data_IF_813340235576
#
_entry.id   IF_813340235576
#
_cell.length_a   1.000
_cell.length_b   1.000
_cell.length_c   1.000
_cell.angle_alpha   90.00
_cell.angle_beta   90.00
_cell.angle_gamma   90.00
#
_symmetry.space_group_name_H-M   'P 1'
#
loop_
_entity.id
_entity.type
_entity.pdbx_description
1 polymer ?
#
# COMPACT_ATOMS: atom_id res chain seq x y z
N UNK A 1 1.15 15.52 -11.05
CA UNK A 1 1.01 16.64 -9.88
C UNK A 1 0.95 15.22 -8.94
N UNK A 2 1.31 15.68 -7.87
CA UNK A 2 1.23 15.18 -7.02
C UNK A 2 1.99 13.63 -6.67
N UNK A 3 3.18 13.16 -6.62
CA UNK A 3 3.91 12.19 -6.13
C UNK A 3 3.98 11.87 -4.70
N UNK A 4 2.84 11.26 -3.93
CA UNK A 4 2.76 10.47 -2.81
C UNK A 4 3.38 9.67 -2.24
N UNK A 5 4.63 10.10 -1.80
CA UNK A 5 5.56 8.90 -1.85
C UNK A 5 5.42 8.96 0.40
N UNK A 6 4.97 7.20 0.42
CA UNK A 6 5.08 7.28 1.87
C UNK A 6 5.63 6.64 2.46
N UNK A 7 6.33 6.66 3.61
CA UNK A 7 7.54 5.99 3.93
C UNK A 7 7.24 5.46 5.44
N UNK A 8 6.99 3.98 5.21
CA UNK A 8 6.04 3.52 6.71
C UNK A 8 7.28 2.15 6.99
N UNK A 9 7.70 2.30 8.64
CA UNK A 9 8.30 1.35 9.05
C UNK A 9 7.14 0.51 9.13
N UNK A 10 7.36 -0.97 8.48
CA UNK A 10 6.64 -1.87 9.16
C UNK A 10 7.50 -3.23 9.70
N UNK A 11 6.82 -4.26 10.72
CA UNK A 11 7.40 -5.02 11.28
C UNK A 11 7.53 -6.37 10.38
N UNK A 12 8.00 -7.78 10.75
CA UNK A 12 7.73 -8.99 9.52
C UNK A 12 6.13 -9.26 9.68
N UNK A 13 5.44 -9.64 8.76
CA UNK A 13 4.16 -9.72 8.46
C UNK A 13 3.84 -9.48 6.95
N UNK A 14 2.18 -9.71 6.40
CA UNK A 14 1.62 -9.69 5.65
C UNK A 14 1.05 -8.36 5.62
N UNK A 15 1.01 -6.80 4.76
CA UNK A 15 0.36 -6.01 4.68
C UNK A 15 -0.52 -5.97 3.31
N UNK A 16 -1.56 -4.90 3.42
CA UNK A 16 -2.11 -4.85 2.24
C UNK A 16 -2.16 -3.12 1.76
N UNK A 17 -1.63 -3.07 0.96
CA UNK A 17 -1.38 -1.42 0.63
C UNK A 17 -2.25 -1.26 -0.49
N UNK A 18 -3.16 -0.23 -0.65
CA UNK A 18 -3.90 0.52 -1.65
C UNK A 18 -3.23 0.80 -2.76
N UNK A 19 -4.33 0.28 -4.08
CA UNK A 19 -3.59 0.43 -5.48
C UNK A 19 -4.74 0.90 -6.24
N UNK A 20 -5.73 1.70 -5.28
CA UNK A 20 -7.21 1.51 -6.08
C UNK A 20 -7.18 2.96 -5.78
N UNK A 21 -6.58 4.12 -5.14
CA UNK A 21 -6.47 5.24 -4.95
C UNK A 21 -7.61 6.16 -4.41
N UNK A 22 -8.81 4.93 -3.38
CA UNK A 22 -10.07 5.43 -3.08
C UNK A 22 -9.69 4.83 -1.51
N UNK A 23 -8.74 4.29 -0.55
CA UNK A 23 -8.64 4.51 0.49
C UNK A 23 -8.79 5.26 1.22
N UNK A 24 -9.62 5.69 2.62
CA UNK A 24 -9.50 6.98 3.66
C UNK A 24 -8.02 6.63 4.16
N UNK A 25 -7.33 5.36 4.53
CA UNK A 25 -6.63 5.10 5.16
C UNK A 25 -5.01 4.32 4.54
N UNK A 26 -5.01 5.33 3.18
CA UNK A 26 -3.51 5.86 3.06
C UNK A 26 -2.37 5.41 3.50
N UNK A 27 -1.80 4.66 3.34
CA UNK A 27 -1.51 4.10 1.83
C UNK A 27 -1.64 2.20 2.27
N UNK A 28 -2.63 2.01 3.43
CA UNK A 28 -2.97 0.34 3.90
C UNK A 28 -5.04 0.56 2.80
N UNK A 29 -4.67 -0.53 2.65
CA UNK A 29 -6.08 -0.83 1.45
C UNK A 29 -7.39 -1.33 2.93
N UNK A 30 -8.22 -0.29 3.17
CA UNK A 30 -9.63 -0.17 3.57
C UNK A 30 -10.71 -0.76 3.13
N UNK A 31 -10.74 -1.76 2.02
CA UNK A 31 -11.84 -2.08 1.42
C UNK A 31 -12.46 -1.24 0.77
N UNK A 32 -12.01 -0.18 -0.03
CA UNK A 32 -12.64 0.97 -1.02
C UNK A 32 -12.28 0.31 -2.46
N UNK A 33 -11.80 -0.66 -2.43
CA UNK A 33 -11.35 -1.17 -4.18
C UNK A 33 -12.84 -2.16 -4.24
N UNK A 34 -13.81 -2.74 -3.19
CA UNK A 34 -14.22 -3.49 -3.89
C UNK A 34 -15.34 -2.56 -4.98
N UNK A 35 -15.78 -3.29 -5.96
CA UNK A 35 -16.80 -2.60 -6.93
C UNK A 35 -15.49 -2.22 -8.39
N UNK A 36 -14.17 -1.93 -7.87
CA UNK A 36 -13.10 -1.64 -8.95
C UNK A 36 -12.45 -3.21 -9.64
N UNK A 37 -11.68 -2.99 -10.66
CA UNK A 37 -10.70 -3.99 -11.24
C UNK A 37 -9.59 -3.95 -10.35
N UNK A 38 -9.63 -3.09 -9.44
CA UNK A 38 -8.13 -3.41 -8.89
C UNK A 38 -8.45 -4.01 -7.37
N UNK A 39 -7.07 -4.38 -7.32
CA UNK A 39 -6.75 -5.55 -5.91
C UNK A 39 -5.88 -4.94 -5.31
N UNK A 40 -5.70 -5.46 -4.09
CA UNK A 40 -5.31 -4.76 -2.64
C UNK A 40 -3.85 -5.46 -3.41
N UNK A 41 -2.01 -4.49 -3.16
CA UNK A 41 -0.98 -4.83 -3.34
C UNK A 41 -0.66 -5.45 -1.81
N UNK A 42 -0.64 -7.18 -1.78
CA UNK A 42 -0.03 -7.69 -0.78
C UNK A 42 1.76 -7.29 -0.94
N UNK A 43 2.01 -7.32 0.32
CA UNK A 43 3.67 -6.88 0.85
C UNK A 43 3.79 -8.08 2.35
N UNK A 44 4.67 -8.43 1.91
CA UNK A 44 5.30 -9.64 2.84
C UNK A 44 6.41 -9.63 3.17
N UNK A 45 6.63 -9.40 4.48
CA UNK A 45 8.14 -8.83 5.14
C UNK A 45 8.47 -9.71 5.92
N UNK A 46 9.72 -10.73 5.77
CA UNK A 46 10.37 -11.70 6.51
C UNK A 46 10.80 -10.82 7.53
N UNK A 47 11.40 -9.36 7.76
CA UNK A 47 12.14 -9.05 8.82
C UNK A 47 11.40 -7.28 9.07
N UNK A 48 11.60 -6.46 10.11
CA UNK A 48 11.06 -5.40 10.28
C UNK A 48 11.58 -4.48 9.46
N UNK A 49 11.51 -3.93 8.77
CA UNK A 49 11.97 -2.88 7.47
C UNK A 49 11.40 -1.70 7.14
N UNK A 50 11.99 -0.55 6.85
CA UNK A 50 11.28 0.82 6.05
C UNK A 50 10.74 0.72 4.86
N UNK A 51 9.74 0.63 4.70
CA UNK A 51 9.30 0.89 2.94
C UNK A 51 8.91 1.68 2.67
N UNK A 52 9.38 1.80 1.52
CA UNK A 52 9.34 3.13 0.79
C UNK A 52 8.15 2.94 0.17
N UNK A 53 6.95 3.26 -0.36
CA UNK A 53 5.72 3.12 -1.23
C UNK A 53 5.97 3.82 -2.39
N UNK A 54 7.21 4.76 -2.69
CA UNK A 54 7.31 5.09 -4.19
C UNK A 54 7.85 3.91 -5.19
N UNK A 55 7.94 3.06 -4.07
CA UNK A 55 8.38 1.70 -5.32
C UNK A 55 7.24 0.96 -5.48
N UNK A 56 6.76 1.04 -5.20
CA UNK A 56 5.14 0.03 -5.81
C UNK A 56 4.73 0.60 -6.96
N UNK A 57 4.82 0.14 -8.02
CA UNK A 57 4.47 0.22 -9.45
C UNK A 57 3.51 1.34 -9.64
N UNK A 58 3.50 2.57 -10.31
CA UNK A 58 3.04 3.79 -9.23
C UNK A 58 1.37 3.33 -10.45
N UNK A 59 0.49 3.36 -9.41
CA UNK A 59 -1.27 3.84 -9.83
C UNK A 59 -1.19 4.33 -11.50
#
# INVERSE_FOLDING_TARGET
>A
MSEQTFAIALDAGTYYLCSCGRSKNVPYCDGSHKGTSFGPFVLELESPQKVEISDLPQL
#
